data_IF_936713843150
#
_entry.id   IF_936713843150
#
_cell.length_a   1.000
_cell.length_b   1.000
_cell.length_c   1.000
_cell.angle_alpha   90.00
_cell.angle_beta   90.00
_cell.angle_gamma   90.00
#
_symmetry.space_group_name_H-M   'P 1'
#
loop_
_entity.id
_entity.type
_entity.pdbx_description
1 polymer ?
#
# COMPACT_ATOMS: atom_id res chain seq x y z
N UNK A 1 -21.08 -27.24 10.47
CA UNK A 1 -19.68 -27.74 10.75
C UNK A 1 -18.59 -28.23 9.40
N UNK A 2 -19.47 -29.03 8.37
CA UNK A 2 -19.01 -29.41 6.98
C UNK A 2 -18.31 -28.30 5.97
N UNK A 3 -18.88 -27.18 6.28
CA UNK A 3 -18.17 -26.11 5.61
C UNK A 3 -17.22 -25.58 5.97
N UNK A 4 -16.93 -25.42 7.25
CA UNK A 4 -15.12 -24.79 7.88
C UNK A 4 -14.61 -25.96 7.48
N UNK A 5 -14.53 -27.10 7.39
CA UNK A 5 -13.64 -28.05 7.39
C UNK A 5 -13.05 -27.74 5.93
N UNK A 6 -14.17 -27.94 4.64
CA UNK A 6 -14.26 -27.43 3.37
C UNK A 6 -12.78 -26.31 3.45
N UNK A 7 -13.06 -25.22 3.74
CA UNK A 7 -12.53 -23.95 3.64
C UNK A 7 -10.99 -23.90 4.05
N UNK A 8 -10.76 -24.77 5.28
CA UNK A 8 -9.86 -24.90 5.64
C UNK A 8 -8.44 -26.03 4.67
N UNK A 9 -9.33 -26.88 4.31
CA UNK A 9 -9.45 -27.88 3.00
C UNK A 9 -8.50 -27.29 1.68
N UNK A 10 -9.07 -25.91 1.35
CA UNK A 10 -8.70 -24.94 0.18
C UNK A 10 -7.52 -24.44 0.50
N UNK A 11 -7.82 -23.70 1.60
CA UNK A 11 -6.40 -22.89 2.45
C UNK A 11 -5.26 -23.62 2.60
N UNK A 12 -4.93 -24.64 2.50
CA UNK A 12 -3.56 -26.05 2.20
C UNK A 12 -3.34 -25.95 0.94
N UNK A 13 -4.50 -26.19 -0.03
CA UNK A 13 -4.17 -26.92 -1.65
C UNK A 13 -3.71 -24.90 -2.34
N UNK A 14 -4.25 -24.08 -1.59
CA UNK A 14 -3.77 -22.66 -2.32
C UNK A 14 -1.78 -22.73 -1.83
N UNK A 15 -1.13 -21.64 -2.80
CA UNK A 15 -0.06 -21.74 -2.73
C UNK A 15 0.58 -19.99 -1.84
N UNK A 16 0.95 -20.81 -0.84
CA UNK A 16 1.11 -19.37 -0.08
C UNK A 16 2.17 -18.74 -0.27
N UNK A 17 2.10 -17.59 -0.33
CA UNK A 17 3.42 -16.64 -0.59
C UNK A 17 4.93 -17.43 0.36
N UNK A 18 6.06 -17.80 -0.23
CA UNK A 18 7.53 -17.29 0.65
C UNK A 18 7.52 -16.34 1.74
N UNK A 19 8.52 -16.26 2.71
CA UNK A 19 8.57 -15.29 3.44
C UNK A 19 9.40 -14.37 3.01
N UNK A 20 10.33 -14.48 1.85
CA UNK A 20 10.92 -13.82 1.22
C UNK A 20 10.11 -13.18 0.34
N UNK A 21 9.43 -13.62 -0.51
CA UNK A 21 8.19 -12.87 -1.62
C UNK A 21 7.47 -12.00 -0.74
N UNK A 22 6.66 -12.13 0.74
CA UNK A 22 5.89 -11.13 1.26
C UNK A 22 7.09 -9.93 2.20
N UNK A 23 8.25 -10.10 2.06
CA UNK A 23 9.02 -9.58 2.42
C UNK A 23 9.81 -8.29 1.49
N UNK A 24 9.77 -8.77 0.21
CA UNK A 24 9.50 -7.95 -1.31
C UNK A 24 8.28 -7.43 -1.49
N UNK A 25 7.42 -7.79 -1.43
CA UNK A 25 6.12 -7.07 -1.34
C UNK A 25 5.71 -5.98 -0.57
N UNK A 26 6.06 -6.22 0.66
CA UNK A 26 5.89 -5.53 1.87
C UNK A 26 6.32 -4.43 1.41
N UNK A 27 8.28 -4.70 1.06
CA UNK A 27 9.00 -3.18 0.68
C UNK A 27 8.63 -2.57 -0.31
N UNK A 28 8.26 -3.24 -1.20
CA UNK A 28 7.44 -2.09 -2.32
C UNK A 28 6.47 -1.11 -2.05
N UNK A 29 5.26 -2.24 -1.52
CA UNK A 29 4.71 -1.22 -0.85
C UNK A 29 4.85 -0.03 0.16
N UNK A 30 6.00 -0.15 1.02
CA UNK A 30 6.35 0.95 1.67
C UNK A 30 7.18 2.13 0.99
N UNK A 31 8.15 1.45 -0.20
CA UNK A 31 8.18 2.34 -0.81
C UNK A 31 7.63 3.60 -1.47
N UNK A 32 6.56 2.37 -2.59
CA UNK A 32 5.76 3.40 -2.98
C UNK A 32 4.67 4.14 -2.03
N UNK A 33 4.54 3.75 -0.82
CA UNK A 33 3.98 4.63 0.29
C UNK A 33 4.32 5.82 0.92
N UNK A 34 5.56 5.87 0.61
CA UNK A 34 6.49 6.80 0.72
C UNK A 34 6.62 7.76 0.12
N UNK A 35 6.90 7.37 -1.48
CA UNK A 35 7.06 8.54 -2.56
C UNK A 35 5.91 9.13 -2.52
N UNK A 36 4.99 8.86 -2.40
CA UNK A 36 3.29 9.52 -2.69
C UNK A 36 3.48 10.14 -1.36
N UNK A 37 3.36 10.31 -0.35
CA UNK A 37 3.92 10.77 1.19
C UNK A 37 4.32 11.95 0.55
N UNK A 38 5.69 12.01 0.05
CA UNK A 38 6.67 13.01 0.00
C UNK A 38 6.23 14.01 -1.31
N UNK A 39 5.23 13.42 -3.01
CA UNK A 39 4.77 14.06 -3.64
C UNK A 39 3.32 15.01 -2.89
N UNK A 40 2.95 14.13 -2.01
CA UNK A 40 2.06 15.19 -1.77
C UNK A 40 1.89 16.08 -0.92
N UNK A 41 3.06 15.90 -0.05
CA UNK A 41 4.01 17.13 1.15
C UNK A 41 4.10 18.53 0.10
N UNK A 42 5.05 17.63 -0.75
CA UNK A 42 5.75 18.92 -2.05
C UNK A 42 4.25 19.70 -2.56
N UNK A 43 3.26 18.84 -3.04
CA UNK A 43 2.33 19.15 -3.48
C UNK A 43 1.24 20.44 -3.11
N UNK A 44 0.74 19.80 -1.10
CA UNK A 44 0.30 20.90 -1.08
C UNK A 44 0.92 22.33 -0.80
N UNK A 45 2.22 22.36 -0.62
CA UNK A 45 3.06 23.52 -0.40
C UNK A 45 3.05 24.35 -1.75
N UNK A 46 3.23 23.74 -3.01
CA UNK A 46 2.98 24.65 -4.08
C UNK A 46 1.73 24.93 -3.96
N UNK A 47 0.56 24.04 -4.12
CA UNK A 47 -0.84 24.52 -4.09
C UNK A 47 -0.90 25.78 -3.14
N UNK A 48 -0.99 26.19 -1.99
CA UNK A 48 -0.88 27.17 -0.77
C UNK A 48 -0.33 27.86 -1.15
N UNK A 49 1.29 28.21 -2.00
CA UNK A 49 2.18 29.16 -2.60
C UNK A 49 1.61 29.89 -3.66
N UNK A 50 0.62 29.02 -4.51
CA UNK A 50 -0.04 29.43 -5.71
C UNK A 50 -0.98 30.14 -5.19
N UNK A 51 -1.67 29.88 -4.65
CA UNK A 51 -3.18 29.82 -3.75
C UNK A 51 -3.47 31.64 -2.61
N UNK A 52 -1.72 31.76 -1.85
CA UNK A 52 -1.50 33.09 -1.76
C UNK A 52 -0.73 33.85 -2.41
N UNK A 53 -0.33 33.77 -3.57
CA UNK A 53 -0.02 34.30 -4.62
C UNK A 53 -0.83 35.33 -5.84
N UNK A 54 -2.54 34.30 -5.97
CA UNK A 54 -3.19 34.59 -7.06
C UNK A 54 -4.12 34.79 -6.28
N UNK A 55 -4.45 34.50 -5.00
CA UNK A 55 -5.97 34.79 -4.57
C UNK A 55 -6.65 35.48 -3.46
N UNK A 56 -5.09 35.56 -2.19
CA UNK A 56 -4.41 37.27 -1.84
C UNK A 56 -3.60 38.00 -2.07
#
# INVERSE_FOLDING_TARGET
MKFIKSVFQIMHEVTWPTAKETRRDTTTVIITSLLFAVYFALADWVIVLLLNKFIF
#
